data_IF_950651800735
#
_entry.id   IF_950651800735
#
_cell.length_a   1.000
_cell.length_b   1.000
_cell.length_c   1.000
_cell.angle_alpha   90.00
_cell.angle_beta   90.00
_cell.angle_gamma   90.00
#
_symmetry.space_group_name_H-M   'P 1'
#
loop_
_entity.id
_entity.type
_entity.pdbx_description
1 polymer ?
#
# COMPACT_ATOMS: atom_id res chain seq x y z
N UNK A 1 -57.27 -43.89 -9.50
CA UNK A 1 -55.79 -43.28 -9.05
C UNK A 1 -56.54 -42.07 -7.82
N UNK A 2 -55.40 -42.40 -7.16
CA UNK A 2 -55.67 -41.38 -5.61
C UNK A 2 -54.91 -40.05 -6.01
N UNK A 3 -55.71 -38.84 -6.55
CA UNK A 3 -54.83 -37.66 -6.88
C UNK A 3 -54.41 -36.92 -5.33
N UNK A 4 -53.44 -37.15 -5.51
CA UNK A 4 -52.45 -36.34 -4.12
C UNK A 4 -52.33 -35.01 -3.85
N UNK A 5 -53.54 -34.34 -3.17
CA UNK A 5 -53.51 -33.29 -2.20
C UNK A 5 -52.18 -32.67 -1.83
N UNK A 6 -51.65 -31.97 -2.93
CA UNK A 6 -50.12 -31.32 -2.67
C UNK A 6 -50.40 -30.16 -1.27
N UNK A 7 -50.71 -30.51 -0.23
CA UNK A 7 -51.27 -29.49 0.81
C UNK A 7 -50.39 -28.10 0.47
N UNK A 8 -51.79 -27.42 0.43
CA UNK A 8 -51.13 -25.75 -0.06
C UNK A 8 -50.91 -25.25 1.35
N UNK A 9 -50.21 -25.90 2.44
CA UNK A 9 -49.12 -25.34 3.19
C UNK A 9 -47.65 -25.59 2.65
N UNK A 10 -47.13 -26.47 2.16
CA UNK A 10 -46.10 -26.07 0.98
C UNK A 10 -45.60 -25.37 0.38
N UNK A 11 -46.11 -24.20 -0.29
CA UNK A 11 -46.23 -23.26 -1.13
C UNK A 11 -46.24 -22.34 0.04
N UNK A 12 -46.67 -22.27 1.12
CA UNK A 12 -47.02 -20.91 1.77
C UNK A 12 -45.03 -21.25 2.65
N UNK A 13 -44.98 -22.38 3.19
CA UNK A 13 -43.38 -22.33 4.09
C UNK A 13 -42.65 -22.25 2.70
N UNK A 14 -42.15 -22.48 1.76
CA UNK A 14 -41.08 -22.38 0.61
C UNK A 14 -41.49 -20.57 0.60
N UNK A 15 -42.40 -20.03 0.38
CA UNK A 15 -42.14 -18.39 0.45
C UNK A 15 -41.99 -17.92 1.73
N UNK A 16 -41.95 -18.42 2.94
CA UNK A 16 -41.75 -18.05 3.86
C UNK A 16 -40.32 -17.78 4.13
N UNK A 17 -39.46 -19.23 3.63
CA UNK A 17 -38.13 -19.81 3.83
C UNK A 17 -37.68 -18.93 2.79
N UNK A 18 -37.72 -18.27 1.95
CA UNK A 18 -37.28 -17.47 0.48
C UNK A 18 -36.78 -16.54 1.09
N UNK A 19 -37.94 -15.83 1.76
CA UNK A 19 -38.22 -14.65 2.29
C UNK A 19 -36.82 -14.46 3.72
N UNK A 20 -36.84 -15.75 4.48
CA UNK A 20 -36.07 -15.70 5.83
C UNK A 20 -34.63 -15.79 5.05
N UNK A 21 -34.17 -16.48 3.71
CA UNK A 21 -33.10 -16.45 3.25
C UNK A 21 -32.74 -15.03 2.62
N UNK A 22 -33.52 -14.33 1.74
CA UNK A 22 -33.19 -13.15 1.45
C UNK A 22 -32.88 -11.70 2.65
N UNK A 23 -33.63 -12.11 3.24
CA UNK A 23 -33.65 -11.21 4.61
C UNK A 23 -32.11 -11.84 5.14
N UNK A 24 -32.07 -12.68 5.25
CA UNK A 24 -30.76 -13.29 5.89
C UNK A 24 -29.18 -12.98 4.96
N UNK A 25 -29.62 -13.06 3.84
CA UNK A 25 -28.70 -12.60 2.71
C UNK A 25 -28.35 -11.39 3.01
N UNK A 26 -29.21 -9.99 3.36
CA UNK A 26 -29.14 -8.26 3.30
C UNK A 26 -28.57 -8.30 4.74
N UNK A 27 -28.94 -8.54 5.72
CA UNK A 27 -28.13 -9.08 7.23
C UNK A 27 -26.78 -9.07 7.02
N UNK A 28 -26.48 -10.29 6.64
CA UNK A 28 -25.23 -10.30 6.38
C UNK A 28 -24.42 -9.72 5.61
N UNK A 29 -24.64 -9.27 4.64
CA UNK A 29 -24.19 -7.90 3.51
C UNK A 29 -24.02 -6.91 4.28
N UNK A 30 -25.01 -6.24 4.98
CA UNK A 30 -25.11 -5.19 6.04
C UNK A 30 -23.68 -5.19 7.41
N UNK A 31 -23.81 -6.63 8.00
CA UNK A 31 -23.01 -6.90 8.60
C UNK A 31 -21.62 -7.30 8.50
N UNK A 32 -21.25 -7.53 7.39
CA UNK A 32 -19.75 -8.00 6.81
C UNK A 32 -19.40 -6.92 5.77
N UNK A 33 -20.62 -5.79 5.26
CA UNK A 33 -19.59 -5.10 4.54
C UNK A 33 -18.78 -4.37 4.28
N UNK A 34 -18.06 -3.65 3.27
CA UNK A 34 -16.98 -2.67 3.46
C UNK A 34 -17.63 -1.58 4.42
N UNK A 35 -17.13 -1.02 5.31
CA UNK A 35 -17.36 0.22 5.77
C UNK A 35 -16.67 1.44 5.86
N UNK A 36 -17.38 2.48 5.44
CA UNK A 36 -16.09 3.83 5.01
C UNK A 36 -16.27 5.02 6.17
N UNK A 37 -15.06 5.55 6.42
CA UNK A 37 -14.89 6.23 7.22
C UNK A 37 -14.33 7.44 6.50
N UNK A 38 -14.20 8.90 6.91
CA UNK A 38 -13.48 9.77 6.23
C UNK A 38 -12.85 10.49 8.00
N UNK A 39 -11.79 10.44 8.51
CA UNK A 39 -10.68 10.95 9.39
C UNK A 39 -9.46 12.04 8.85
N UNK A 40 -9.69 13.12 9.59
CA UNK A 40 -9.28 14.29 9.30
C UNK A 40 -7.78 14.60 10.08
N UNK A 41 -7.20 14.98 10.05
CA UNK A 41 -5.88 14.47 10.70
C UNK A 41 -4.67 15.74 10.44
N UNK A 42 -4.56 16.87 11.96
CA UNK A 42 -3.41 17.98 11.32
C UNK A 42 -2.30 17.80 11.24
N UNK A 43 -1.46 17.96 9.98
CA UNK A 43 -0.79 17.50 10.15
C UNK A 43 0.42 19.06 9.72
N UNK A 44 2.23 18.81 9.78
CA UNK A 44 2.41 20.30 9.66
C UNK A 44 2.66 21.19 8.47
N UNK A 45 2.04 20.42 7.22
CA UNK A 45 1.82 20.46 6.10
C UNK A 45 0.36 21.09 5.31
N UNK A 46 -0.50 21.28 5.92
CA UNK A 46 -2.20 21.50 6.23
C UNK A 46 -2.71 19.96 6.60
N UNK A 47 -3.75 19.98 6.37
CA UNK A 47 -4.57 18.99 6.88
C UNK A 47 -4.83 17.95 6.00
N UNK A 48 -4.38 16.98 6.65
CA UNK A 48 -4.89 15.16 5.97
C UNK A 48 -6.11 15.41 6.23
N UNK A 49 -6.86 14.91 5.02
CA UNK A 49 -8.35 13.66 4.62
C UNK A 49 -8.02 12.58 4.21
N UNK A 50 -8.14 11.76 5.11
CA UNK A 50 -8.40 10.06 5.03
C UNK A 50 -9.41 9.79 5.00
N UNK A 51 -9.48 9.22 3.68
CA UNK A 51 -10.67 8.01 3.23
C UNK A 51 -10.69 7.03 3.41
N UNK A 52 -10.99 6.01 4.73
CA UNK A 52 -11.11 4.66 5.10
C UNK A 52 -11.87 3.54 4.25
N UNK A 53 -11.36 2.33 3.56
CA UNK A 53 -12.25 1.78 3.36
C UNK A 53 -12.02 0.76 4.14
N UNK A 54 -12.65 0.34 5.65
CA UNK A 54 -12.72 -1.04 6.35
C UNK A 54 -13.09 -2.05 5.40
N UNK A 55 -12.68 -3.06 5.60
CA UNK A 55 -12.81 -4.24 5.43
C UNK A 55 -12.42 -5.33 6.04
N UNK A 56 -13.17 -6.43 6.51
CA UNK A 56 -13.04 -7.61 7.22
C UNK A 56 -13.22 -8.75 6.82
N UNK A 57 -12.89 -10.12 6.42
CA UNK A 57 -13.08 -11.17 6.24
C UNK A 57 -12.66 -12.17 7.37
N UNK A 58 -12.93 -13.35 7.59
CA UNK A 58 -12.66 -14.21 8.31
C UNK A 58 -11.03 -14.79 8.83
N UNK A 59 -10.29 -13.62 8.34
CA UNK A 59 -9.23 -14.19 8.47
C UNK A 59 -8.05 -13.04 8.92
N UNK A 60 -8.64 -11.82 8.21
CA UNK A 60 -7.69 -10.39 8.81
C UNK A 60 -8.73 -8.95 8.33
N UNK A 61 -8.22 -7.98 8.60
CA UNK A 61 -8.56 -6.47 8.80
C UNK A 61 -7.61 -5.81 8.20
N UNK A 62 -8.61 -5.02 6.72
CA UNK A 62 -8.02 -4.53 6.32
C UNK A 62 -8.43 -2.90 6.19
N UNK A 63 -7.57 -2.13 6.13
CA UNK A 63 -8.18 -0.35 5.95
C UNK A 63 -7.41 0.28 4.78
N UNK A 64 -8.21 0.08 3.29
CA UNK A 64 -7.51 0.79 2.50
C UNK A 64 -7.68 2.28 2.83
N UNK A 65 -6.72 3.03 2.62
CA UNK A 65 -6.96 4.67 3.20
C UNK A 65 -6.26 4.92 1.83
N UNK A 66 -7.34 6.08 1.57
CA UNK A 66 -6.97 7.13 0.16
C UNK A 66 -6.32 8.53 1.06
N UNK A 67 -5.44 8.81 0.63
CA UNK A 67 -5.30 10.83 1.08
C UNK A 67 -5.37 11.56 0.29
N UNK A 68 -5.94 12.75 0.96
CA UNK A 68 -5.50 14.32 0.62
C UNK A 68 -4.92 14.85 1.60
N UNK A 69 -4.52 16.12 0.97
CA UNK A 69 -3.62 16.96 1.50
C UNK A 69 -4.39 18.09 1.46
N UNK A 70 -5.58 18.94 1.93
CA UNK A 70 -5.87 20.06 2.17
C UNK A 70 -4.85 21.29 2.36
N UNK A 71 -4.68 22.22 1.48
CA UNK A 71 -4.30 23.36 1.85
C UNK A 71 -4.82 24.69 2.55
N UNK A 72 -4.22 25.61 2.71
CA UNK A 72 -5.00 26.55 3.28
C UNK A 72 -6.24 27.55 2.29
N UNK A 73 -5.52 27.20 1.29
CA UNK A 73 -6.38 27.78 -0.28
C UNK A 73 -7.23 27.16 -0.56
N UNK A 74 -7.57 25.96 0.50
CA UNK A 74 -8.73 25.16 -0.06
C UNK A 74 -8.07 24.42 -1.10
N UNK A 75 -7.63 24.27 -1.54
CA UNK A 75 -6.84 23.46 -2.41
C UNK A 75 -6.56 21.71 -2.46
N UNK A 76 -6.55 21.25 -3.00
CA UNK A 76 -6.55 19.69 -2.52
C UNK A 76 -5.70 18.66 -3.06
N UNK A 77 -4.50 18.03 -3.13
CA UNK A 77 -3.51 17.29 -3.47
C UNK A 77 -3.84 16.28 -2.94
N UNK A 78 -3.76 15.11 -4.12
CA UNK A 78 -4.31 13.61 -3.78
C UNK A 78 -2.99 13.15 -3.74
N UNK A 79 -2.46 12.31 -2.33
CA UNK A 79 -1.37 12.24 -2.06
C UNK A 79 -1.15 10.34 -2.44
N UNK A 80 -1.97 9.65 -2.92
CA UNK A 80 -1.71 8.21 -3.16
C UNK A 80 -2.87 7.51 -2.10
N UNK A 81 -2.33 6.38 -1.84
CA UNK A 81 -3.12 5.60 -0.62
C UNK A 81 -2.35 4.44 -0.20
N UNK A 82 -2.89 3.97 0.66
CA UNK A 82 -1.93 2.42 1.61
C UNK A 82 -2.76 1.77 2.20
N UNK A 83 -2.35 0.43 2.59
CA UNK A 83 -3.21 -0.95 3.05
C UNK A 83 -2.52 -0.81 4.47
N UNK A 84 -3.60 -0.73 5.22
CA UNK A 84 -3.02 -1.14 6.68
C UNK A 84 -3.84 -2.26 7.65
N UNK A 85 -3.24 -3.14 8.63
CA UNK A 85 -4.02 -4.27 9.06
C UNK A 85 -4.22 -3.69 11.03
N UNK A 86 -3.82 -2.26 11.14
CA UNK A 86 -4.24 -2.05 12.20
C UNK A 86 -4.99 -0.70 12.52
N UNK A 87 -6.21 -0.52 13.47
CA UNK A 87 -6.95 0.64 13.56
C UNK A 87 -6.07 2.17 13.73
N UNK A 88 -5.20 1.64 14.64
CA UNK A 88 -4.00 2.87 14.65
C UNK A 88 -3.06 3.51 13.26
N UNK A 89 -3.41 3.08 12.27
CA UNK A 89 -2.96 3.33 11.24
C UNK A 89 -2.29 4.72 10.63
N UNK A 90 -3.16 5.72 11.31
CA UNK A 90 -2.70 7.05 11.16
C UNK A 90 -1.44 7.27 12.04
N UNK A 91 -1.04 6.68 13.12
CA UNK A 91 0.04 7.62 13.62
C UNK A 91 1.66 6.71 13.21
N UNK A 92 0.97 5.77 11.79
CA UNK A 92 2.12 5.01 11.21
C UNK A 92 2.53 6.40 9.88
N UNK A 93 1.42 7.17 9.71
CA UNK A 93 1.49 8.09 8.60
C UNK A 93 2.63 9.38 9.03
N UNK A 94 3.62 9.07 7.64
CA UNK A 94 4.33 10.07 7.75
C UNK A 94 4.66 11.01 6.37
N UNK A 95 4.12 12.69 6.20
CA UNK A 95 3.98 13.46 5.51
C UNK A 95 5.63 13.78 4.80
N UNK A 96 5.92 14.21 3.96
CA UNK A 96 7.14 14.70 3.37
C UNK A 96 6.81 15.59 2.48
N UNK A 97 7.72 16.72 2.08
CA UNK A 97 7.92 17.45 1.45
C UNK A 97 9.22 17.65 0.91
N UNK A 98 10.06 17.57 -0.58
CA UNK A 98 10.42 17.36 -1.39
C UNK A 98 10.20 18.48 -2.79
N UNK A 99 10.71 20.08 -1.88
CA UNK A 99 10.65 21.68 -2.83
C UNK A 99 8.87 21.29 -3.38
N UNK A 100 8.45 21.48 -4.27
CA UNK A 100 7.22 21.52 -4.86
C UNK A 100 6.44 20.19 -4.50
N UNK A 101 6.79 19.22 -4.32
CA UNK A 101 6.36 17.92 -4.19
C UNK A 101 5.98 17.70 -2.73
N UNK A 102 4.73 17.37 -2.52
CA UNK A 102 4.22 17.18 -1.18
C UNK A 102 3.99 15.79 -1.24
N UNK A 103 4.19 14.67 -0.42
CA UNK A 103 4.24 12.96 -0.54
C UNK A 103 3.40 12.74 1.02
N UNK A 104 3.73 11.38 0.99
CA UNK A 104 2.88 10.55 1.90
C UNK A 104 3.82 9.42 1.87
N UNK A 105 4.19 8.43 2.86
CA UNK A 105 4.63 7.58 3.08
C UNK A 105 4.17 6.00 3.55
N UNK A 106 4.11 4.94 2.69
CA UNK A 106 3.09 3.93 3.11
C UNK A 106 3.76 2.96 2.56
N UNK A 107 3.35 1.72 2.86
CA UNK A 107 3.14 0.32 2.35
C UNK A 107 2.67 -0.41 1.34
N UNK A 108 3.25 -0.84 0.49
CA UNK A 108 2.05 -1.97 -0.54
C UNK A 108 3.27 -2.77 -0.10
N UNK A 109 1.97 -4.36 0.56
CA UNK A 109 2.11 -5.67 1.15
C UNK A 109 3.53 -5.10 2.06
N UNK A 110 4.80 -5.88 1.65
CA UNK A 110 5.99 -5.82 2.07
C UNK A 110 7.06 -4.53 2.10
N UNK A 111 6.61 -3.92 0.56
CA UNK A 111 7.69 -2.58 -0.02
C UNK A 111 6.90 -1.44 0.36
N UNK A 112 8.09 -0.58 0.99
CA UNK A 112 7.88 0.65 0.95
C UNK A 112 7.54 1.22 0.21
N UNK A 113 6.40 2.04 -0.04
CA UNK A 113 5.96 3.31 -1.08
C UNK A 113 6.31 5.00 -0.71
N UNK A 114 6.09 5.67 -1.81
CA UNK A 114 5.68 6.90 -1.49
C UNK A 114 4.60 7.52 -2.44
N UNK A 115 3.70 8.15 -2.13
CA UNK A 115 2.91 9.01 -3.37
C UNK A 115 3.45 10.43 -3.23
N UNK A 116 3.60 10.77 -4.25
CA UNK A 116 4.36 12.31 -4.94
C UNK A 116 3.84 12.43 -5.81
N UNK A 117 3.08 14.24 -5.08
CA UNK A 117 2.08 15.37 -6.40
C UNK A 117 2.61 16.67 -6.33
N UNK A 118 3.15 17.27 -7.08
CA UNK A 118 3.82 18.48 -7.51
C UNK A 118 2.15 19.34 -7.05
N UNK A 119 2.59 20.79 -6.15
CA UNK A 119 1.96 21.76 -6.22
C UNK A 119 1.49 21.98 -7.43
N UNK A 120 2.04 22.32 -8.08
CA UNK A 120 2.26 23.26 -9.56
C UNK A 120 1.52 22.99 -10.36
N UNK A 121 1.72 21.92 -11.23
CA UNK A 121 1.35 21.37 -12.06
C UNK A 121 0.40 19.49 -12.08
N UNK A 122 0.34 19.81 -10.61
CA UNK A 122 -1.01 18.12 -9.76
C UNK A 122 -0.04 17.16 -10.18
N UNK A 123 1.12 17.00 -10.99
CA UNK A 123 1.53 15.85 -11.53
C UNK A 123 1.34 14.87 -9.96
N UNK A 124 1.05 13.68 -10.04
CA UNK A 124 0.96 12.84 -9.60
C UNK A 124 2.24 11.52 -9.66
N UNK A 125 2.81 11.03 -8.92
CA UNK A 125 4.22 9.74 -8.88
C UNK A 125 4.09 9.27 -8.11
N UNK A 126 3.67 7.48 -8.14
CA UNK A 126 3.63 6.81 -6.94
C UNK A 126 4.69 5.59 -7.15
N UNK A 127 5.78 5.78 -6.09
CA UNK A 127 7.10 5.24 -6.08
C UNK A 127 6.77 3.75 -5.41
N UNK A 128 7.05 2.59 -5.50
CA UNK A 128 6.95 0.98 -5.20
C UNK A 128 8.22 0.68 -4.96
N UNK A 129 9.15 0.84 -3.89
CA UNK A 129 10.55 0.44 -3.52
C UNK A 129 10.34 -1.29 -3.71
N UNK A 130 10.06 -1.65 -4.75
CA UNK A 130 10.28 -3.92 -5.03
C UNK A 130 11.48 -3.78 -5.25
N UNK A 131 12.33 -4.56 -4.60
CA UNK A 131 13.20 -5.39 -4.48
C UNK A 131 13.38 -5.86 -5.45
N UNK A 132 12.75 -6.78 -5.99
CA UNK A 132 12.13 -7.28 -7.99
C UNK A 132 12.78 -6.41 -9.15
N UNK A 133 12.75 -4.97 -8.86
CA UNK A 133 13.38 -3.99 -10.13
C UNK A 133 14.40 -3.42 -9.58
N UNK A 134 15.44 -3.99 -8.79
CA UNK A 134 17.06 -3.90 -8.89
C UNK A 134 17.62 -4.75 -9.78
N UNK A 135 16.85 -5.38 -9.97
CA UNK A 135 17.78 -6.41 -11.23
C UNK A 135 17.48 -5.49 -12.37
N UNK A 136 16.44 -4.31 -12.33
CA UNK A 136 16.77 -3.30 -13.58
C UNK A 136 18.01 -1.89 -13.45
N UNK A 137 18.27 -1.73 -12.36
CA UNK A 137 19.10 -0.96 -11.95
C UNK A 137 20.57 -1.03 -12.12
N UNK A 138 21.31 -0.50 -13.51
CA UNK A 138 23.26 -0.41 -13.36
C UNK A 138 23.46 -0.11 -12.39
N UNK A 139 23.22 0.52 -11.56
CA UNK A 139 24.84 0.99 -10.25
C UNK A 139 24.46 -0.36 -9.63
N UNK A 140 23.12 -1.10 -9.09
CA UNK A 140 22.79 -2.03 -8.23
C UNK A 140 23.84 -3.22 -8.72
N UNK A 141 23.22 -3.74 -10.20
CA UNK A 141 24.13 -4.55 -11.06
C UNK A 141 25.44 -5.00 -11.04
N UNK A 142 26.21 -3.69 -10.93
CA UNK A 142 27.58 -3.12 -10.97
C UNK A 142 27.98 -3.80 -9.53
N UNK A 143 27.34 -3.41 -8.65
CA UNK A 143 27.68 -3.95 -7.61
C UNK A 143 27.48 -5.35 -6.70
N UNK A 144 26.51 -6.00 -7.73
CA UNK A 144 26.13 -7.66 -7.49
C UNK A 144 26.57 -8.33 -8.81
N UNK A 145 27.49 -7.86 -9.63
CA UNK A 145 28.08 -8.86 -10.79
C UNK A 145 28.55 -9.85 -10.31
N UNK A 146 28.94 -10.58 -9.44
CA UNK A 146 29.54 -11.50 -9.21
C UNK A 146 28.00 -12.57 -8.73
N UNK A 147 27.30 -12.16 -8.64
CA UNK A 147 26.10 -13.41 -8.05
C UNK A 147 24.95 -12.40 -9.47
N UNK A 148 24.97 -13.15 -10.81
CA UNK A 148 24.01 -12.81 -11.75
C UNK A 148 22.50 -13.77 -11.45
N UNK A 149 22.12 -14.18 -10.71
CA UNK A 149 21.18 -14.80 -9.55
C UNK A 149 19.71 -13.62 -10.05
N UNK A 150 18.69 -14.12 -10.22
CA UNK A 150 17.69 -13.17 -10.23
C UNK A 150 17.07 -12.77 -9.19
N UNK A 151 16.68 -11.48 -9.00
CA UNK A 151 15.82 -11.44 -7.57
C UNK A 151 14.99 -11.20 -7.17
N UNK A 152 14.66 -12.46 -6.19
CA UNK A 152 12.84 -12.53 -6.11
C UNK A 152 12.31 -11.68 -4.46
N UNK A 153 11.55 -11.94 -4.62
CA UNK A 153 10.61 -11.01 -3.41
C UNK A 153 11.20 -10.88 -2.80
N UNK A 154 11.14 -9.41 -1.74
CA UNK A 154 11.44 -9.23 -0.31
C UNK A 154 10.94 -8.05 0.24
N UNK A 155 11.27 -7.64 0.77
CA UNK A 155 10.67 -6.63 1.45
C UNK A 155 11.72 -5.40 1.21
N UNK A 156 11.25 -3.85 1.32
CA UNK A 156 11.95 -2.87 1.65
C UNK A 156 11.15 -2.20 2.52
N UNK A 157 12.60 -1.42 2.81
CA UNK A 157 11.62 -0.25 4.13
C UNK A 157 12.56 1.16 3.93
N UNK A 158 11.68 2.18 3.52
CA UNK A 158 12.03 3.40 3.94
C UNK A 158 13.38 3.96 5.19
N UNK A 159 14.57 4.43 5.00
CA UNK A 159 15.30 4.32 6.38
C UNK A 159 15.52 5.74 6.90
N UNK A 160 15.63 6.89 5.85
CA UNK A 160 15.34 8.12 5.73
C UNK A 160 14.75 8.76 4.87
N UNK A 161 14.80 9.97 4.97
CA UNK A 161 14.46 11.28 3.85
C UNK A 161 14.98 12.26 4.07
N UNK A 162 15.97 13.14 3.77
CA UNK A 162 16.46 14.46 3.98
C UNK A 162 17.04 14.82 2.51
N UNK A 163 16.30 16.26 2.42
CA UNK A 163 16.30 17.01 1.31
C UNK A 163 15.16 16.00 0.43
N UNK A 164 16.04 15.97 -0.63
CA UNK A 164 15.69 15.15 -2.06
C UNK A 164 16.64 13.40 -1.91
N UNK A 165 17.02 13.34 -0.88
CA UNK A 165 17.94 12.02 -0.72
C UNK A 165 16.62 11.25 -0.21
N UNK A 166 16.58 10.05 -0.57
CA UNK A 166 15.50 9.04 0.36
C UNK A 166 16.79 7.33 0.18
N UNK A 167 16.82 6.92 1.36
CA UNK A 167 17.58 6.33 1.88
C UNK A 167 16.88 4.69 1.94
N UNK A 168 16.66 3.63 1.04
CA UNK A 168 15.69 3.08 1.43
C UNK A 168 16.74 1.20 1.94
N UNK A 169 16.32 0.68 2.32
CA UNK A 169 17.43 -0.93 2.97
C UNK A 169 15.92 -1.76 2.21
N UNK A 170 16.80 -2.75 1.33
CA UNK A 170 16.18 -3.66 1.43
C UNK A 170 16.82 -5.01 1.70
N UNK A 171 15.22 -6.06 1.92
CA UNK A 171 15.73 -7.58 2.05
C UNK A 171 15.26 -8.56 0.60
N UNK A 172 16.08 -9.52 0.34
CA UNK A 172 15.74 -10.04 -0.73
C UNK A 172 16.62 -11.43 -0.76
N UNK A 173 16.19 -12.69 -1.75
CA UNK A 173 16.64 -13.48 -1.87
C UNK A 173 17.25 -13.76 -3.79
N UNK A 174 18.77 -14.15 -3.48
CA UNK A 174 19.23 -14.26 -5.03
C UNK A 174 19.11 -15.70 -5.40
N UNK A 175 18.52 -16.47 -6.17
CA UNK A 175 18.71 -17.95 -6.82
C UNK A 175 16.80 -18.45 -7.40
N UNK A 176 17.00 -18.81 -8.32
CA UNK A 176 15.88 -19.56 -8.37
C UNK A 176 15.69 -21.02 -7.57
N UNK A 177 16.39 -21.60 -7.28
CA UNK A 177 16.74 -22.96 -6.22
C UNK A 177 17.75 -22.50 -5.27
N UNK A 178 16.99 -23.59 -4.53
CA UNK A 178 17.78 -23.79 -3.34
C UNK A 178 19.35 -24.38 -3.35
N UNK A 179 20.34 -23.94 -2.83
CA UNK A 179 20.36 -23.24 -1.29
C UNK A 179 20.09 -21.76 -1.74
N UNK A 180 19.30 -21.27 -1.04
CA UNK A 180 19.08 -19.50 -1.32
C UNK A 180 19.96 -18.97 -0.66
N UNK A 181 20.25 -17.63 -1.30
CA UNK A 181 21.23 -16.79 -0.95
C UNK A 181 20.55 -15.66 -0.37
N UNK A 182 20.42 -14.83 0.95
CA UNK A 182 19.63 -13.73 1.36
C UNK A 182 20.47 -12.64 1.32
N UNK A 183 19.99 -11.35 1.39
CA UNK A 183 20.96 -10.17 0.74
C UNK A 183 20.12 -9.32 1.73
N UNK A 184 20.76 -7.92 2.25
CA UNK A 184 20.35 -7.31 2.61
C UNK A 184 21.07 -5.94 2.23
N UNK A 185 20.61 -5.10 1.74
CA UNK A 185 21.74 -3.65 1.00
C UNK A 185 20.45 -2.62 1.34
N UNK A 186 21.21 -1.17 1.07
CA UNK A 186 20.64 -0.45 1.25
C UNK A 186 21.14 0.71 -0.33
N UNK A 187 20.08 1.52 -0.65
CA UNK A 187 20.41 1.96 -1.81
C UNK A 187 19.50 3.34 -1.23
N UNK A 188 20.74 4.22 -1.86
CA UNK A 188 20.54 5.45 -1.74
C UNK A 188 20.35 6.16 -3.35
N UNK A 189 18.94 6.76 -3.06
CA UNK A 189 18.19 7.75 -4.24
C UNK A 189 18.28 8.98 -3.97
N UNK A 190 18.24 9.24 -4.90
CA UNK A 190 17.78 10.71 -4.97
C UNK A 190 16.76 11.57 -6.26
N UNK A 191 16.05 12.53 -5.99
CA UNK A 191 14.84 12.94 -6.15
C UNK A 191 15.15 14.16 -7.47
N UNK A 192 14.87 14.19 -8.32
CA UNK A 192 14.76 15.13 -9.63
C UNK A 192 13.61 15.98 -9.34
N UNK A 193 13.69 16.99 -8.52
CA UNK A 193 12.38 17.63 -8.38
C UNK A 193 11.62 18.61 -9.74
N UNK A 194 12.20 18.74 -10.15
CA UNK A 194 12.01 19.29 -11.82
C UNK A 194 12.02 18.74 -12.68
N UNK A 195 11.95 17.01 -13.01
CA UNK A 195 11.93 16.04 -13.54
C UNK A 195 10.62 15.01 -13.41
N UNK A 196 10.62 14.84 -11.72
CA UNK A 196 9.68 14.00 -10.93
C UNK A 196 10.61 12.59 -10.76
N UNK A 197 11.20 12.26 -11.30
CA UNK A 197 12.33 11.36 -11.81
C UNK A 197 13.74 10.94 -10.11
N UNK A 198 13.05 9.77 -9.61
CA UNK A 198 14.03 9.13 -9.22
C UNK A 198 15.05 8.23 -9.41
N UNK A 199 16.54 8.77 -9.14
CA UNK A 199 17.75 8.32 -9.30
C UNK A 199 18.80 7.60 -8.37
N UNK A 200 19.12 6.40 -8.67
CA UNK A 200 20.20 5.56 -7.83
C UNK A 200 21.34 6.08 -8.07
N UNK A 201 21.71 6.31 -6.44
CA UNK A 201 23.17 7.55 -6.47
C UNK A 201 24.04 6.78 -5.93
N UNK A 202 23.89 5.43 -4.85
CA UNK A 202 24.54 4.67 -4.06
C UNK A 202 23.96 3.18 -3.96
N UNK A 203 24.39 2.25 -4.07
CA UNK A 203 24.37 0.73 -3.55
C UNK A 203 25.40 0.10 -2.38
N UNK A 204 24.77 0.05 -1.03
CA UNK A 204 26.00 -0.87 0.26
C UNK A 204 25.02 -1.69 0.50
N UNK A 205 26.16 -2.96 0.39
CA UNK A 205 25.92 -3.71 1.33
C UNK A 205 25.67 -4.13 2.88
N UNK A 206 24.73 -4.16 3.37
CA UNK A 206 24.68 -4.50 4.82
C UNK A 206 25.21 -5.51 5.26
N UNK A 207 26.81 -5.60 5.53
CA UNK A 207 27.13 -6.43 6.91
C UNK A 207 26.75 -6.64 7.89
N UNK A 208 26.14 -7.40 8.22
CA UNK A 208 25.40 -7.88 9.62
C UNK A 208 26.48 -8.15 10.24
N UNK A 209 27.20 -6.84 11.38
CA UNK A 209 28.33 -6.79 12.39
C UNK A 209 28.19 -8.19 13.09
N UNK A 210 29.08 -8.81 13.00
CA UNK A 210 29.21 -9.94 14.20
C UNK A 210 28.97 -9.32 15.63
#
# INVERSE_FOLDING_TARGET
MKTEKIKKGCGIALTILIIIIIGFFWMIKEAFGPTYKTVEIEKPFGKLICTEQYTADMADVFYDVDFKLLKDNSDTLYLGNGIYNEDNWYEKIELIKIEDWYGIVTAYSSHAKIGLTNEKNKEHINIVFNPLELQNDSIWKKTNEENPAWVYGGSSKIKSIEGNVINVGYKYRLGLHEPFKFKKQDVEYSFDADLGILTTKKVKQVTNGK
#
